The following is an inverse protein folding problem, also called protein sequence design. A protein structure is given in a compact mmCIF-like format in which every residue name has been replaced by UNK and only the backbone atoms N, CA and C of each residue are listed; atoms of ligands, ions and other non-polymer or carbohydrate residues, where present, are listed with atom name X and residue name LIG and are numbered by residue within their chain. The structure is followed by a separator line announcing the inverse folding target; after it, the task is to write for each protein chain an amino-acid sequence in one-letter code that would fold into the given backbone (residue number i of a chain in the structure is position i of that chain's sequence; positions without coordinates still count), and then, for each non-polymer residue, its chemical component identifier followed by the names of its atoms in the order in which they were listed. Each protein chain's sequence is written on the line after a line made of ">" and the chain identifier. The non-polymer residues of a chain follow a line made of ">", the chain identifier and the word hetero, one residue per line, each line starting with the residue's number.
data_IF_742362115488
#
_entry.id   IF_742362115488
#
_cell.length_a   1.000
_cell.length_b   1.000
_cell.length_c   1.000
_cell.angle_alpha   90.00
_cell.angle_beta   90.00
_cell.angle_gamma   90.00
#
_symmetry.space_group_name_H-M   'P 1'
#
loop_
_entity.id
_entity.type
_entity.pdbx_description
1 polymer ?
#
# COMPACT_ATOMS: atom_id res chain seq x y z
N UNK A 1 -12.97 8.05 -18.90
CA UNK A 1 -14.51 7.70 -19.08
C UNK A 1 -14.56 7.38 -20.87
N UNK A 2 -13.93 8.35 -21.10
CA UNK A 2 -14.20 7.86 -23.01
C UNK A 2 -12.77 6.92 -23.53
N UNK A 3 -12.12 6.44 -22.44
CA UNK A 3 -10.78 5.92 -23.78
C UNK A 3 -9.63 6.56 -24.04
N UNK A 4 -9.52 7.91 -23.52
CA UNK A 4 -8.67 8.24 -24.42
C UNK A 4 -7.62 8.65 -23.18
N UNK A 5 -6.38 9.08 -23.34
CA UNK A 5 -5.05 8.91 -22.14
C UNK A 5 -4.87 10.23 -21.66
N UNK A 6 -4.97 10.19 -20.79
CA UNK A 6 -4.77 10.99 -19.54
C UNK A 6 -3.21 11.79 -19.99
N UNK A 7 -3.50 12.89 -20.41
CA UNK A 7 -2.46 13.37 -20.75
C UNK A 7 -1.30 14.31 -19.44
N UNK A 8 0.32 14.27 -19.23
CA UNK A 8 0.83 14.62 -18.22
C UNK A 8 0.42 15.68 -16.99
N UNK A 9 -0.11 16.83 -18.54
CA UNK A 9 -0.52 18.10 -17.77
C UNK A 9 -1.82 18.10 -16.84
N UNK A 10 -2.82 16.91 -17.23
CA UNK A 10 -4.05 16.99 -16.78
C UNK A 10 -4.16 15.72 -15.69
N UNK A 11 -3.18 15.17 -15.57
CA UNK A 11 -3.16 13.86 -14.47
C UNK A 11 -3.32 14.30 -13.01
N UNK A 12 -3.82 15.40 -12.76
CA UNK A 12 -3.60 16.25 -10.85
C UNK A 12 -5.02 16.64 -11.32
N UNK A 13 -5.27 16.28 -12.09
CA UNK A 13 -6.88 16.93 -12.19
C UNK A 13 -8.15 15.73 -12.02
N UNK A 14 -7.38 14.76 -12.15
CA UNK A 14 -8.26 13.47 -11.63
C UNK A 14 -7.75 12.84 -10.11
N UNK A 15 -8.01 14.16 -9.12
CA UNK A 15 -7.84 13.48 -8.04
C UNK A 15 -9.10 12.61 -7.02
N UNK A 16 -8.26 11.48 -7.19
CA UNK A 16 -9.26 10.32 -6.21
C UNK A 16 -9.65 10.47 -5.04
N UNK A 17 -8.54 11.55 -4.64
CA UNK A 17 -9.39 12.45 -3.12
C UNK A 17 -10.28 13.08 -3.19
N UNK A 18 -10.57 13.61 -4.30
CA UNK A 18 -11.48 14.22 -4.15
C UNK A 18 -12.84 13.98 -5.20
N UNK A 19 -13.21 12.63 -5.48
CA UNK A 19 -13.72 12.49 -6.42
C UNK A 19 -14.70 11.11 -5.41
N UNK A 20 -15.76 11.02 -5.74
CA UNK A 20 -16.50 10.17 -5.21
C UNK A 20 -16.56 8.48 -5.66
N UNK A 21 -16.85 7.30 -5.38
CA UNK A 21 -16.27 6.42 -5.95
C UNK A 21 -16.99 6.16 -7.13
N UNK A 22 -18.47 6.26 -7.58
CA UNK A 22 -19.18 6.61 -8.71
C UNK A 22 -18.23 6.75 -9.52
N UNK A 23 -17.61 8.45 -9.40
CA UNK A 23 -16.76 9.12 -10.63
C UNK A 23 -15.53 8.20 -10.81
N UNK A 24 -14.75 7.45 -9.77
CA UNK A 24 -13.39 6.56 -9.60
C UNK A 24 -13.86 5.40 -10.26
N UNK A 25 -14.91 4.51 -10.55
CA UNK A 25 -15.40 3.44 -10.98
C UNK A 25 -15.68 3.61 -12.45
N UNK A 26 -15.61 4.80 -13.28
CA UNK A 26 -15.83 5.03 -14.60
C UNK A 26 -14.95 4.99 -15.04
N UNK A 27 -13.39 4.84 -14.53
CA UNK A 27 -12.15 5.01 -15.24
C UNK A 27 -11.90 3.32 -15.36
N UNK A 28 -11.56 3.13 -16.58
CA UNK A 28 -10.89 1.59 -17.13
C UNK A 28 -9.75 1.74 -16.83
N UNK A 29 -9.06 0.69 -15.47
CA UNK A 29 -7.72 0.62 -15.54
C UNK A 29 -7.04 -0.33 -16.57
N UNK A 30 -7.90 -1.27 -16.86
CA UNK A 30 -7.42 -2.31 -17.26
C UNK A 30 -7.52 -2.71 -19.00
N UNK A 31 -8.06 -2.26 -19.97
CA UNK A 31 -8.57 -2.41 -21.05
C UNK A 31 -7.04 -2.18 -22.02
N UNK A 32 -6.68 -1.04 -21.41
CA UNK A 32 -4.96 -0.29 -22.29
C UNK A 32 -3.73 -1.72 -21.76
N UNK A 33 -3.15 -1.92 -22.88
CA UNK A 33 -1.86 -2.36 -22.42
C UNK A 33 -0.74 -1.22 -22.21
N UNK A 34 0.57 -2.12 -21.53
CA UNK A 34 1.32 -1.84 -20.99
C UNK A 34 2.84 -2.28 -21.60
N UNK A 35 3.79 -1.26 -22.33
CA UNK A 35 4.50 -1.91 -23.13
C UNK A 35 5.75 -2.45 -22.41
N UNK A 36 5.32 -2.19 -21.10
CA UNK A 36 6.56 -2.94 -20.16
C UNK A 36 6.16 -3.98 -19.89
N UNK A 37 4.88 -4.66 -20.02
CA UNK A 37 4.41 -5.90 -19.73
C UNK A 37 3.50 -6.39 -20.65
N UNK A 38 4.19 -6.99 -21.82
CA UNK A 38 3.62 -7.42 -23.03
C UNK A 38 2.91 -8.28 -22.67
N UNK A 39 2.93 -9.37 -22.21
CA UNK A 39 2.30 -10.28 -21.95
C UNK A 39 1.21 -10.19 -20.69
N UNK A 40 0.84 -9.22 -20.51
CA UNK A 40 -0.63 -8.85 -19.39
C UNK A 40 -1.96 -9.07 -20.38
N UNK A 41 -2.65 -9.60 -19.84
CA UNK A 41 -4.09 -9.49 -20.40
C UNK A 41 -4.50 -8.32 -20.42
N UNK A 42 -5.15 -7.82 -21.26
CA UNK A 42 -6.42 -6.97 -21.35
C UNK A 42 -7.55 -6.77 -20.89
N UNK A 43 -8.30 -6.19 -19.71
CA UNK A 43 -9.55 -6.49 -19.27
C UNK A 43 -9.92 -5.36 -18.98
N UNK A 44 -11.40 -5.29 -19.03
CA UNK A 44 -12.09 -4.36 -18.72
C UNK A 44 -12.30 -4.22 -16.87
N UNK A 45 -11.40 -3.03 -16.07
CA UNK A 45 -11.87 -3.18 -15.26
C UNK A 45 -11.89 -1.60 -14.48
N UNK A 46 -12.17 -1.52 -13.44
CA UNK A 46 -11.95 -0.19 -12.51
C UNK A 46 -11.22 -0.62 -11.14
N UNK A 47 -10.57 0.58 -10.22
CA UNK A 47 -10.33 0.43 -9.05
C UNK A 47 -11.03 0.00 -8.24
N UNK A 48 -11.25 -1.12 -7.27
CA UNK A 48 -12.26 -1.45 -6.52
C UNK A 48 -12.25 -0.72 -4.94
N UNK A 49 -13.41 -0.60 -4.11
CA UNK A 49 -12.74 -0.41 -2.66
C UNK A 49 -12.59 -1.89 -2.28
N UNK A 50 -11.41 -1.22 -0.91
CA UNK A 50 -10.73 -2.03 -0.09
C UNK A 50 -11.83 -3.03 0.22
N UNK A 51 -12.68 -2.87 0.92
CA UNK A 51 -13.62 -3.25 1.37
C UNK A 51 -14.01 -4.72 0.16
N UNK A 52 -14.07 -4.56 -0.86
CA UNK A 52 -14.89 -5.40 -1.71
C UNK A 52 -13.65 -6.39 -1.96
N UNK A 53 -12.58 -6.02 -2.46
CA UNK A 53 -10.94 -6.93 -2.32
C UNK A 53 -11.31 -7.63 -1.45
N UNK A 54 -11.01 -7.26 -0.39
CA UNK A 54 -11.22 -8.59 0.84
C UNK A 54 -12.22 -9.26 0.91
N UNK A 55 -13.63 -8.93 0.85
CA UNK A 55 -14.46 -9.84 0.87
C UNK A 55 -14.67 -10.97 -0.51
N UNK A 56 -14.40 -10.37 -1.72
CA UNK A 56 -13.68 -11.01 -3.10
C UNK A 56 -12.64 -12.65 -3.02
N UNK A 57 -11.72 -11.39 -2.14
CA UNK A 57 -10.38 -12.31 -1.56
C UNK A 57 -10.65 -13.57 -0.58
N UNK A 58 -11.53 -13.42 0.42
CA UNK A 58 -11.51 -13.92 1.74
C UNK A 58 -12.98 -15.06 1.06
N UNK A 59 -13.66 -14.68 0.46
CA UNK A 59 -14.72 -15.85 -0.48
C UNK A 59 -14.54 -16.70 -1.38
N UNK A 60 -13.06 -16.00 -2.22
CA UNK A 60 -12.57 -17.01 -3.12
C UNK A 60 -11.65 -17.83 -2.37
N UNK A 61 -10.79 -17.63 -1.54
CA UNK A 61 -10.25 -18.29 -0.65
C UNK A 61 -11.13 -19.36 0.14
N UNK A 62 -11.89 -19.65 0.53
CA UNK A 62 -12.81 -20.24 1.71
C UNK A 62 -13.72 -21.14 0.70
N UNK A 63 -13.53 -20.84 -0.91
CA UNK A 63 -14.06 -21.85 -2.19
C UNK A 63 -13.04 -22.93 -2.36
N UNK A 64 -11.72 -22.35 -2.84
CA UNK A 64 -10.85 -23.20 -3.56
C UNK A 64 -9.48 -23.90 -2.08
N UNK A 65 -9.39 -23.50 -0.75
CA UNK A 65 -8.00 -23.69 0.26
C UNK A 65 -9.01 -23.78 1.48
N UNK A 66 -8.35 -24.63 2.42
CA UNK A 66 -8.32 -24.22 3.96
C UNK A 66 -7.30 -23.33 4.59
N UNK A 67 -6.39 -22.96 3.96
CA UNK A 67 -5.25 -21.80 4.34
C UNK A 67 -6.09 -20.11 4.32
N UNK A 68 -6.17 -19.56 5.38
CA UNK A 68 -6.06 -18.12 5.47
C UNK A 68 -4.69 -17.61 4.28
N UNK A 69 -5.32 -16.38 3.86
CA UNK A 69 -4.18 -15.85 3.44
C UNK A 69 -3.60 -14.27 4.49
N UNK A 70 -3.02 -13.61 3.95
CA UNK A 70 -2.31 -12.46 4.74
C UNK A 70 -2.34 -10.91 3.54
N UNK A 71 -3.19 -10.39 4.41
CA UNK A 71 -2.95 -8.52 3.49
C UNK A 71 -1.52 -8.25 3.96
N UNK A 72 -0.77 -7.72 2.87
CA UNK A 72 0.16 -6.22 2.64
C UNK A 72 -1.10 -5.46 2.16
N UNK A 73 -0.79 -4.45 3.26
CA UNK A 73 -1.54 -3.44 2.40
C UNK A 73 -0.70 -1.92 2.69
N UNK A 74 -0.41 -1.40 1.48
CA UNK A 74 0.15 0.34 1.04
C UNK A 74 -0.52 1.33 0.89
N UNK A 75 -0.02 2.25 2.02
CA UNK A 75 -0.44 3.50 2.59
C UNK A 75 0.46 4.15 1.93
N UNK A 76 -0.06 4.93 0.05
CA UNK A 76 0.72 6.03 -0.08
C UNK A 76 0.56 7.26 0.11
N UNK A 77 1.12 8.16 1.16
CA UNK A 77 1.17 9.32 1.19
C UNK A 77 2.65 10.30 0.97
N UNK A 78 2.37 11.49 0.79
CA UNK A 78 3.49 12.37 0.96
C UNK A 78 4.10 13.60 1.19
N UNK A 79 4.18 14.46 2.27
CA UNK A 79 4.38 15.71 2.56
C UNK A 79 3.50 16.93 2.05
N UNK A 80 3.82 16.74 0.11
CA UNK A 80 3.69 17.63 -0.52
C UNK A 80 1.91 17.12 -1.19
N UNK A 81 1.21 16.00 -0.79
CA UNK A 81 -0.20 15.30 -0.92
C UNK A 81 -0.92 15.48 -0.02
N UNK A 82 -0.48 15.77 1.25
CA UNK A 82 -1.36 15.89 2.79
C UNK A 82 -2.49 17.10 2.39
N UNK A 83 -3.45 16.49 3.11
CA UNK A 83 -4.86 17.03 2.51
C UNK A 83 -5.33 17.73 0.90
N UNK A 84 -4.31 17.22 0.12
CA UNK A 84 -4.54 17.86 -1.35
C UNK A 84 -5.04 16.33 -1.88
N UNK A 85 -3.90 15.94 -2.23
CA UNK A 85 -4.01 14.45 -3.07
C UNK A 85 -4.76 13.02 -1.85
N UNK A 86 -4.75 13.39 -0.85
CA UNK A 86 -4.54 12.05 0.28
C UNK A 86 -5.12 13.31 2.06
N UNK A 87 -5.82 12.64 2.76
CA UNK A 87 -6.15 12.55 3.75
C UNK A 87 -4.58 12.56 4.60
N UNK A 88 -4.12 13.45 5.75
CA UNK A 88 -3.15 13.66 6.71
C UNK A 88 -2.46 11.85 7.01
N UNK A 89 -1.13 11.16 7.20
CA UNK A 89 -0.81 10.22 7.64
C UNK A 89 -1.93 9.77 8.57
N UNK A 90 -2.14 10.35 9.46
CA UNK A 90 -2.86 9.44 10.71
C UNK A 90 -4.38 9.58 10.09
N UNK A 91 -4.84 10.70 9.99
CA UNK A 91 -6.30 10.54 9.31
C UNK A 91 -6.22 9.41 8.37
N UNK A 92 -5.57 9.53 7.47
CA UNK A 92 -6.10 8.34 6.19
C UNK A 92 -5.67 7.07 6.72
N UNK A 93 -4.73 7.00 8.23
CA UNK A 93 -4.31 5.29 8.88
C UNK A 93 -5.86 4.61 9.71
N UNK A 94 -6.47 5.50 10.07
CA UNK A 94 -7.63 5.76 11.14
C UNK A 94 -9.04 4.79 9.82
N UNK A 95 -8.74 5.36 8.42
CA UNK A 95 -9.66 5.24 7.50
C UNK A 95 -9.43 3.94 7.15
N UNK A 96 -8.10 3.48 6.94
CA UNK A 96 -8.07 1.96 7.07
C UNK A 96 -8.18 0.66 7.55
N UNK A 97 -7.65 1.20 8.86
CA UNK A 97 -7.70 0.73 9.92
C UNK A 97 -9.51 0.54 10.35
N UNK A 98 -10.29 1.31 10.24
CA UNK A 98 -11.47 1.13 10.23
C UNK A 98 -12.18 -0.18 9.18
N UNK A 99 -11.90 0.04 7.89
CA UNK A 99 -12.43 -1.01 6.98
C UNK A 99 -11.54 -2.45 7.13
N UNK A 100 -10.51 -2.25 7.45
CA UNK A 100 -9.66 -3.62 8.08
C UNK A 100 -10.12 -4.44 8.98
N UNK A 101 -10.75 -3.67 9.95
CA UNK A 101 -10.96 -3.87 11.68
C UNK A 101 -12.42 -4.49 11.76
N UNK A 102 -13.40 -4.06 10.58
CA UNK A 102 -15.01 -4.59 10.40
C UNK A 102 -14.75 -6.08 9.26
N UNK A 103 -13.55 -6.06 8.70
CA UNK A 103 -13.76 -7.78 7.93
C UNK A 103 -12.50 -8.54 8.01
N UNK A 104 -11.58 -8.13 9.15
CA UNK A 104 -10.31 -9.03 8.79
C UNK A 104 -9.55 -9.34 10.37
N UNK A 105 -8.74 -10.03 10.82
CA UNK A 105 -8.17 -10.84 12.06
C UNK A 105 -7.00 -9.37 12.26
N UNK A 106 -6.58 -8.50 13.23
CA UNK A 106 -5.27 -8.04 12.76
C UNK A 106 -3.71 -8.45 12.29
N UNK A 107 -4.01 -10.07 12.75
CA UNK A 107 -2.61 -10.51 13.36
C UNK A 107 -2.39 -11.15 11.60
N UNK A 108 -3.54 -10.96 10.99
CA UNK A 108 -3.72 -11.48 9.05
C UNK A 108 -3.03 -9.94 8.17
N UNK A 109 -2.61 -8.88 9.46
CA UNK A 109 -2.82 -7.95 8.32
C UNK A 109 -0.93 -7.21 8.35
N UNK A 110 -0.48 -7.19 7.20
CA UNK A 110 0.86 -5.69 7.02
C UNK A 110 0.67 -4.71 6.86
N UNK A 111 0.83 -3.55 7.04
CA UNK A 111 0.68 -2.08 6.78
C UNK A 111 2.00 -1.62 6.55
N UNK A 112 2.32 -1.36 5.00
CA UNK A 112 3.30 -1.02 4.46
C UNK A 112 3.29 0.64 4.15
N UNK A 113 4.47 1.41 3.93
CA UNK A 113 4.34 2.80 3.59
C UNK A 113 6.04 3.06 3.26
N UNK A 114 6.18 3.73 2.51
CA UNK A 114 7.45 4.39 1.97
C UNK A 114 7.54 5.99 3.06
N UNK A 115 6.23 6.42 3.56
CA UNK A 115 5.86 7.28 4.39
C UNK A 115 6.05 7.22 5.50
N UNK A 116 6.92 6.98 6.49
CA UNK A 116 7.37 6.33 7.90
C UNK A 116 6.71 7.83 8.99
N UNK A 117 5.73 8.55 8.48
CA UNK A 117 5.16 9.16 9.15
C UNK A 117 3.31 8.11 9.70
N UNK A 118 3.24 7.39 8.54
CA UNK A 118 2.28 6.72 8.51
C UNK A 118 2.48 5.52 9.64
N UNK A 119 3.72 5.02 9.00
CA UNK A 119 4.40 4.02 9.92
C UNK A 119 4.54 4.13 11.41
N UNK A 120 5.11 5.51 11.73
CA UNK A 120 5.23 6.16 13.16
C UNK A 120 3.36 6.22 13.80
N UNK A 121 2.62 6.64 13.24
CA UNK A 121 1.41 6.62 13.76
C UNK A 121 0.82 5.08 13.82
N UNK A 122 1.03 4.21 13.13
CA UNK A 122 0.53 2.48 12.88
C UNK A 122 1.02 2.29 14.45
N UNK A 123 2.44 2.29 14.56
CA UNK A 123 3.15 1.97 15.71
C UNK A 123 2.83 2.22 17.19
N UNK A 124 2.77 3.67 16.94
CA UNK A 124 1.82 4.04 17.77
C UNK A 124 0.48 4.02 18.55
N UNK A 125 -0.52 3.90 17.59
CA UNK A 125 -2.27 3.93 17.91
C UNK A 125 -2.20 2.20 17.78
N UNK A 126 -1.56 1.38 16.82
CA UNK A 126 -1.88 0.07 16.84
C UNK A 126 -0.89 -0.49 16.79
N UNK A 127 -0.39 -0.99 17.91
CA UNK A 127 1.01 -1.64 18.08
C UNK A 127 0.49 -3.40 18.27
N UNK A 128 -0.63 -4.11 17.56
CA UNK A 128 -0.70 -5.48 17.16
C UNK A 128 -0.78 -5.36 15.92
N UNK A 129 -0.28 -4.52 14.91
CA UNK A 129 -0.31 -4.51 13.47
C UNK A 129 0.46 -4.99 13.31
N UNK A 130 1.32 -5.56 12.56
CA UNK A 130 2.75 -5.77 12.06
C UNK A 130 2.93 -4.77 10.73
N UNK A 131 4.18 -3.75 10.77
CA UNK A 131 4.65 -2.93 9.70
C UNK A 131 5.75 -3.09 9.45
N UNK A 132 5.75 -2.72 7.54
CA UNK A 132 7.00 -2.92 6.81
C UNK A 132 7.31 -1.76 6.17
N UNK A 133 8.30 -1.52 6.54
CA UNK A 133 9.11 0.21 6.02
C UNK A 133 9.52 -0.36 5.10
N UNK A 134 9.10 0.14 3.80
CA UNK A 134 9.47 0.51 2.27
C UNK A 134 10.70 1.76 2.21
N UNK A 135 11.77 1.30 1.70
CA UNK A 135 12.91 2.36 1.22
C UNK A 135 13.23 2.10 -0.20
N UNK A 136 13.58 3.30 -0.94
CA UNK A 136 14.30 3.35 -1.93
C UNK A 136 15.09 4.79 -1.92
N UNK A 137 16.16 4.55 -0.86
CA UNK A 137 17.12 5.67 -0.75
C UNK A 137 18.87 4.81 -0.29
N UNK A 138 19.62 5.78 -0.35
CA UNK A 138 20.81 5.35 -0.06
C UNK A 138 21.23 5.60 1.51
N UNK A 139 20.42 5.95 2.59
CA UNK A 139 20.43 6.34 4.13
C UNK A 139 21.66 4.79 4.67
N UNK A 140 20.90 3.70 3.67
CA UNK A 140 21.49 2.72 4.66
C UNK A 140 20.29 1.99 5.56
N UNK A 141 20.53 0.77 6.08
CA UNK A 141 19.82 -0.05 7.06
C UNK A 141 19.51 1.09 8.43
N UNK A 142 20.94 1.26 8.74
CA UNK A 142 20.87 1.82 9.89
C UNK A 142 19.99 3.22 10.21
N UNK A 143 20.64 4.38 9.09
CA UNK A 143 20.05 5.42 8.72
C UNK A 143 18.49 5.93 8.71
N UNK A 144 17.93 4.35 8.06
CA UNK A 144 17.00 4.24 7.91
C UNK A 144 15.92 3.85 9.24
N UNK A 145 16.21 2.98 10.06
CA UNK A 145 15.79 3.06 11.25
C UNK A 145 15.84 3.76 12.42
N UNK A 146 17.12 4.39 12.76
CA UNK A 146 17.42 5.75 12.91
C UNK A 146 16.37 6.73 12.67
N UNK A 147 15.63 6.82 11.61
CA UNK A 147 14.72 8.09 10.63
C UNK A 147 13.16 7.24 11.22
N UNK A 148 13.06 6.23 10.96
CA UNK A 148 11.93 4.91 11.41
C UNK A 148 11.51 5.47 12.77
N UNK A 149 12.51 5.46 13.58
CA UNK A 149 12.38 5.75 15.45
C UNK A 149 12.09 4.20 15.51
N UNK A 150 11.93 3.35 15.68
CA UNK A 150 11.40 1.61 16.21
C UNK A 150 12.02 0.78 15.14
N UNK A 151 11.99 -0.53 15.54
CA UNK A 151 12.03 -1.59 14.68
C UNK A 151 10.64 -2.33 14.21
N UNK A 152 11.11 -2.37 12.38
CA UNK A 152 9.13 -2.72 12.07
C UNK A 152 9.33 -4.22 11.95
N UNK A 153 8.25 -5.16 12.07
CA UNK A 153 8.28 -6.32 11.63
C UNK A 153 8.91 -7.34 10.15
N UNK A 154 9.11 -5.77 9.21
CA UNK A 154 9.53 -6.07 8.10
C UNK A 154 10.44 -4.54 7.05
N UNK A 155 11.64 -4.89 7.10
CA UNK A 155 12.50 -3.74 6.54
C UNK A 155 12.35 -3.96 4.92
N UNK A 156 12.08 -3.36 4.04
CA UNK A 156 11.66 -4.10 2.70
C UNK A 156 12.22 -2.81 1.81
N UNK A 157 13.57 -2.64 1.48
CA UNK A 157 14.09 -2.05 0.48
C UNK A 157 14.29 -2.24 -0.98
N UNK A 158 14.58 -1.25 -1.21
CA UNK A 158 14.69 -2.15 -3.36
C UNK A 158 15.90 -2.42 -3.16
N UNK A 159 15.92 -3.62 -3.98
CA UNK A 159 16.85 -4.70 -3.99
C UNK A 159 18.23 -4.20 -4.06
N UNK A 160 18.66 -3.40 -4.48
CA UNK A 160 19.75 -3.34 -5.14
C UNK A 160 20.35 -2.30 -4.12
N UNK A 161 19.97 -1.68 -2.98
CA UNK A 161 20.50 -1.23 -1.99
C UNK A 161 20.43 -2.19 -0.82
N UNK A 162 20.19 -3.79 -0.65
CA UNK A 162 21.24 -4.32 0.05
C UNK A 162 22.54 -5.41 -0.18
N UNK A 163 23.42 -5.11 0.82
CA UNK A 163 24.09 -5.90 0.71
C UNK A 163 23.79 -7.50 1.28
N UNK A 164 24.82 -8.95 0.76
CA UNK A 164 24.17 -10.31 1.54
C UNK A 164 24.28 -9.63 3.04
N UNK A 165 25.59 -9.06 3.86
CA UNK A 165 25.59 -8.65 5.13
C UNK A 165 24.90 -8.10 5.54
N UNK A 166 24.29 -6.75 5.16
CA UNK A 166 22.73 -5.73 5.32
C UNK A 166 21.45 -7.47 5.86
N UNK A 167 21.35 -8.23 5.10
CA UNK A 167 20.41 -9.12 4.76
C UNK A 167 20.88 -10.25 6.02
N UNK A 168 21.73 -10.76 6.42
CA UNK A 168 22.24 -11.23 7.36
C UNK A 168 22.26 -10.89 8.64
N UNK A 169 22.54 -9.24 8.82
CA UNK A 169 22.57 -8.30 9.75
C UNK A 169 21.55 -8.39 10.58
N UNK A 170 20.32 -7.89 9.72
CA UNK A 170 18.86 -8.14 9.76
C UNK A 170 18.44 -9.04 10.15
N UNK A 171 18.66 -10.45 9.79
CA UNK A 171 17.85 -11.86 10.47
C UNK A 171 18.32 -12.14 11.53
N UNK A 172 19.41 -11.72 12.12
CA UNK A 172 20.33 -11.83 13.06
C UNK A 172 19.93 -10.77 14.51
N UNK A 173 19.22 -10.19 13.90
CA UNK A 173 18.17 -9.43 15.01
C UNK A 173 16.97 -9.66 14.94
N UNK A 174 16.38 -10.05 13.98
CA UNK A 174 15.37 -10.60 14.31
C UNK A 174 14.14 -9.90 13.31
#
# INVERSE_FOLDING_TARGET
>A
PDGSPISKNKERTFNIYKMTYDEVAQFDCGSRGNERFPEQEKEKTSKPLLRDVIVAVENHIRSVSQYEVDYNIEIKTSPEGDNRFHPLPSAFSDLVYKVLDDYLPMDRIVIQSFDFRVLRYWHETYPDVRLAALVENTKGVSGNLTSLGFKPSVYSPYFRLLSRNDVQNLHRQG
#
